data_IF_343609753459
#
_entry.id   IF_343609753459
#
_cell.length_a   1.000
_cell.length_b   1.000
_cell.length_c   1.000
_cell.angle_alpha   90.00
_cell.angle_beta   90.00
_cell.angle_gamma   90.00
#
_symmetry.space_group_name_H-M   'P 1'
#
loop_
_entity.id
_entity.type
_entity.pdbx_description
1 polymer ?
#
# COMPACT_ATOMS: atom_id res chain seq x y z
N UNK A 1 -3.95 -9.92 4.41
CA UNK A 1 -5.14 -9.18 3.58
C UNK A 1 -4.21 -7.72 3.42
N UNK A 2 -4.66 -7.42 1.84
CA UNK A 2 -4.21 -6.23 1.68
C UNK A 2 -4.12 -5.06 2.09
N UNK A 3 -5.36 -4.93 2.99
CA UNK A 3 -5.97 -3.90 3.75
C UNK A 3 -4.80 -4.00 5.49
N UNK A 4 -4.15 -4.40 5.60
CA UNK A 4 -3.00 -4.82 6.78
C UNK A 4 -1.56 -4.02 6.13
N UNK A 5 -1.74 -4.01 5.25
CA UNK A 5 -0.11 -3.79 4.95
C UNK A 5 0.07 -2.23 4.12
N UNK A 6 -1.72 -1.70 3.96
CA UNK A 6 -1.19 -0.18 3.93
C UNK A 6 -0.23 0.38 4.44
N UNK A 7 0.89 1.03 4.01
CA UNK A 7 1.76 2.02 4.61
C UNK A 7 1.61 3.27 5.18
N UNK A 8 1.99 3.25 6.01
CA UNK A 8 1.39 4.47 6.90
C UNK A 8 2.29 5.49 6.48
N UNK A 9 1.75 7.36 6.85
CA UNK A 9 2.33 8.40 6.63
C UNK A 9 3.60 8.26 7.07
N UNK A 10 4.22 7.86 8.10
CA UNK A 10 5.23 7.80 8.80
C UNK A 10 6.58 6.72 7.99
N UNK A 11 5.81 5.97 7.59
CA UNK A 11 6.57 4.73 6.79
C UNK A 11 7.00 5.55 5.68
N UNK A 12 5.84 5.42 4.87
CA UNK A 12 6.61 6.20 3.52
C UNK A 12 7.09 8.06 4.08
N UNK A 13 7.48 8.84 4.63
CA UNK A 13 8.43 9.85 4.68
C UNK A 13 9.88 9.15 4.84
N UNK A 14 9.77 8.43 5.80
CA UNK A 14 11.33 7.66 6.06
C UNK A 14 11.91 6.81 5.05
N UNK A 15 10.89 6.04 4.34
CA UNK A 15 11.74 5.47 2.69
C UNK A 15 11.90 6.93 2.02
N UNK A 16 11.44 7.90 1.58
CA UNK A 16 11.76 9.00 0.86
C UNK A 16 13.04 9.55 1.69
N UNK A 17 13.07 10.00 2.62
CA UNK A 17 14.03 10.66 3.74
C UNK A 17 15.35 9.93 3.12
N UNK A 18 15.31 8.73 3.57
CA UNK A 18 16.28 7.51 3.11
C UNK A 18 17.16 7.67 1.94
N UNK A 19 15.88 7.73 0.81
CA UNK A 19 16.35 7.57 -0.28
C UNK A 19 16.96 9.03 -1.18
N UNK A 20 16.62 10.01 -0.23
CA UNK A 20 16.81 11.53 -0.26
C UNK A 20 18.31 11.60 0.05
N UNK A 21 18.86 10.89 1.40
CA UNK A 21 19.88 11.16 1.91
C UNK A 21 21.10 9.61 1.08
N UNK A 22 20.83 9.10 0.28
CA UNK A 22 21.24 8.06 -0.40
C UNK A 22 20.56 7.40 -1.80
N UNK A 23 21.16 8.37 -2.45
CA UNK A 23 20.34 8.52 -4.21
C UNK A 23 20.82 7.47 -4.73
N UNK A 24 21.96 6.60 -4.77
CA UNK A 24 22.56 5.88 -5.08
C UNK A 24 22.38 4.59 -4.74
N UNK A 25 21.35 4.26 -3.54
CA UNK A 25 21.18 3.04 -2.87
C UNK A 25 19.88 2.89 -3.15
N UNK A 26 19.51 2.08 -3.90
CA UNK A 26 18.17 1.83 -4.72
C UNK A 26 17.45 0.95 -3.08
N UNK A 27 15.79 1.42 -3.31
CA UNK A 27 14.92 0.77 -2.23
C UNK A 27 14.85 -1.26 -2.49
N UNK A 28 14.51 -1.93 -1.15
CA UNK A 28 14.80 -2.77 -0.83
C UNK A 28 13.60 -3.08 -1.68
N UNK A 29 13.04 -4.64 -1.63
CA UNK A 29 11.31 -5.02 -2.50
C UNK A 29 10.38 -4.63 -1.92
N UNK A 30 10.39 -4.33 -0.39
CA UNK A 30 9.58 -4.36 0.48
C UNK A 30 9.18 -2.28 0.48
N UNK A 31 10.39 -1.83 0.48
CA UNK A 31 9.83 -0.40 0.59
C UNK A 31 9.36 -0.10 -0.67
N UNK A 32 10.33 -0.76 -1.77
CA UNK A 32 9.18 -0.40 -3.20
C UNK A 32 8.04 -1.03 -3.63
N UNK A 33 7.64 -1.86 -2.32
CA UNK A 33 6.19 -2.72 -2.08
C UNK A 33 5.35 -1.51 -1.62
N UNK A 34 5.60 -1.03 -0.73
CA UNK A 34 4.65 0.07 0.03
C UNK A 34 4.77 1.47 -1.02
N UNK A 35 5.94 1.90 -1.35
CA UNK A 35 5.47 2.76 -2.24
C UNK A 35 4.77 2.65 -3.08
N UNK A 36 4.59 1.56 -4.04
CA UNK A 36 3.63 1.18 -5.06
C UNK A 36 2.34 1.51 -4.84
N UNK A 37 1.81 0.79 -3.42
CA UNK A 37 0.58 0.75 -2.91
C UNK A 37 0.44 1.87 -2.27
N UNK A 38 1.25 2.60 -2.31
CA UNK A 38 0.87 4.10 -1.77
C UNK A 38 0.62 4.67 -3.12
N UNK A 39 1.18 4.85 -4.27
CA UNK A 39 0.77 5.43 -5.16
C UNK A 39 -0.16 5.53 -5.98
N UNK A 40 -1.16 4.30 -5.89
CA UNK A 40 -2.41 3.92 -6.46
C UNK A 40 -3.50 5.12 -5.52
N UNK A 41 -3.91 5.93 -6.05
CA UNK A 41 -4.79 6.75 -5.49
C UNK A 41 -6.51 5.61 -4.89
N UNK A 42 -7.14 6.66 -3.69
CA UNK A 42 -7.74 5.89 -3.14
C UNK A 42 -7.95 4.36 -2.77
N UNK A 43 -6.36 3.92 -2.85
CA UNK A 43 -6.16 2.27 -2.68
C UNK A 43 -7.35 1.71 -1.84
N UNK A 44 -7.34 2.61 -0.75
CA UNK A 44 -8.43 2.10 0.62
C UNK A 44 -9.64 1.80 0.86
N UNK A 45 -10.16 2.94 -0.18
CA UNK A 45 -11.86 3.07 -0.71
C UNK A 45 -11.92 1.62 -1.53
N UNK A 46 -11.36 1.64 -2.61
CA UNK A 46 -11.09 0.48 -4.05
C UNK A 46 -11.07 -0.87 -2.93
N UNK A 47 -9.98 -1.33 -2.05
CA UNK A 47 -10.55 -3.12 -1.72
C UNK A 47 -10.88 -2.66 -0.24
N UNK A 48 -11.44 -1.94 0.64
CA UNK A 48 -12.55 -1.95 1.10
C UNK A 48 -14.12 -2.49 -0.07
N UNK A 49 -14.20 -1.62 -0.97
CA UNK A 49 -15.39 -1.80 -1.86
C UNK A 49 -15.37 -3.25 -2.44
N UNK A 50 -14.05 -3.90 -2.89
CA UNK A 50 -13.60 -4.84 -3.65
C UNK A 50 -14.06 -5.81 -2.38
N UNK A 51 -13.52 -6.09 -1.16
CA UNK A 51 -13.99 -6.92 -0.23
C UNK A 51 -15.52 -6.72 0.27
N UNK A 52 -16.64 -5.95 -0.10
CA UNK A 52 -17.42 -5.69 0.22
C UNK A 52 -18.23 -6.64 -0.91
N UNK A 53 -18.20 -6.14 -2.20
CA UNK A 53 -18.49 -7.13 -2.92
C UNK A 53 -18.22 -8.65 -2.87
N UNK A 54 -17.07 -8.99 -2.54
CA UNK A 54 -17.22 -10.66 -2.65
C UNK A 54 -17.42 -10.88 -1.00
N UNK A 55 -17.40 -10.38 -0.23
CA UNK A 55 -18.27 -10.82 0.96
C UNK A 55 -19.97 -10.53 0.50
N UNK A 56 -19.96 -9.94 -0.07
CA UNK A 56 -22.06 -10.01 -0.78
C UNK A 56 -22.07 -11.41 -1.66
N UNK A 57 -21.33 -11.49 -2.93
CA UNK A 57 -21.42 -12.49 -3.67
C UNK A 57 -21.47 -13.66 -2.93
N UNK A 58 -20.37 -14.11 -1.67
CA UNK A 58 -20.46 -15.17 -0.88
C UNK A 58 -22.07 -15.47 -0.10
N UNK A 59 -22.64 -14.15 0.05
CA UNK A 59 -23.09 -14.21 1.28
C UNK A 59 -24.97 -14.02 0.73
N UNK A 60 -24.96 -13.94 -0.48
CA UNK A 60 -25.58 -14.33 -1.57
C UNK A 60 -26.33 -15.68 -2.36
N UNK A 61 -25.34 -16.63 -1.89
CA UNK A 61 -25.34 -17.72 -2.08
C UNK A 61 -25.83 -18.71 -1.14
#
# INVERSE_FOLDING_TARGET
KLLTMLPTEEERSRIQEAQAASPDLPLGSAEQFLLTLASISELPARLKLWAFKLDFENAEK
#
